data_IF_593356290733
#
_entry.id   IF_593356290733
#
_cell.length_a   1.000
_cell.length_b   1.000
_cell.length_c   1.000
_cell.angle_alpha   90.00
_cell.angle_beta   90.00
_cell.angle_gamma   90.00
#
_symmetry.space_group_name_H-M   'P 1'
#
loop_
_entity.id
_entity.type
_entity.pdbx_description
1 polymer ?
#
# COMPACT_ATOMS: atom_id res chain seq x y z
N UNK A 1 15.22 -52.04 -61.58
CA UNK A 1 14.20 -51.78 -60.51
C UNK A 1 15.99 -51.82 -59.61
N UNK A 2 16.28 -50.94 -59.15
CA UNK A 2 17.05 -50.33 -57.90
C UNK A 2 16.64 -50.06 -56.87
N UNK A 3 16.86 -51.10 -55.69
CA UNK A 3 16.53 -50.88 -54.29
C UNK A 3 17.73 -50.10 -53.83
N UNK A 4 17.26 -48.56 -53.35
CA UNK A 4 18.26 -47.79 -52.54
C UNK A 4 18.39 -48.46 -51.27
N UNK A 5 19.34 -48.67 -50.43
CA UNK A 5 19.59 -48.85 -48.60
C UNK A 5 20.12 -47.82 -48.33
N UNK A 6 19.07 -47.08 -47.52
CA UNK A 6 19.37 -45.95 -46.28
C UNK A 6 19.97 -46.61 -45.37
N UNK A 7 21.43 -45.91 -45.33
CA UNK A 7 22.17 -46.19 -44.05
C UNK A 7 21.87 -45.15 -43.00
N UNK A 8 21.05 -45.51 -41.38
CA UNK A 8 21.41 -44.74 -40.42
C UNK A 8 22.46 -44.89 -40.15
N UNK A 9 23.01 -43.88 -39.65
CA UNK A 9 23.93 -43.54 -39.39
C UNK A 9 23.56 -42.82 -37.30
N UNK A 10 23.64 -43.85 -36.31
CA UNK A 10 23.57 -43.77 -34.86
C UNK A 10 24.45 -42.47 -34.15
N UNK A 11 23.99 -40.86 -34.31
CA UNK A 11 25.08 -40.62 -33.58
C UNK A 11 24.75 -40.39 -31.93
N UNK A 12 25.64 -41.19 -31.38
CA UNK A 12 25.54 -40.95 -30.03
C UNK A 12 26.02 -39.51 -29.36
N UNK A 13 25.42 -38.82 -28.97
CA UNK A 13 25.03 -37.50 -28.10
C UNK A 13 25.26 -37.86 -26.56
N UNK A 14 26.69 -38.13 -26.23
CA UNK A 14 27.23 -37.69 -24.46
C UNK A 14 26.29 -36.31 -23.61
N UNK A 15 25.02 -36.36 -23.40
CA UNK A 15 24.48 -35.36 -22.73
C UNK A 15 25.13 -35.44 -21.38
N UNK A 16 26.40 -34.17 -21.35
CA UNK A 16 26.13 -33.68 -19.85
C UNK A 16 25.09 -33.42 -18.63
N UNK A 17 24.86 -34.04 -18.05
CA UNK A 17 23.92 -33.68 -17.10
C UNK A 17 24.65 -32.60 -16.13
N UNK A 18 23.88 -31.53 -16.78
CA UNK A 18 24.14 -30.53 -15.74
C UNK A 18 23.47 -30.58 -14.13
N UNK A 19 23.62 -31.26 -13.25
CA UNK A 19 23.02 -30.80 -12.30
C UNK A 19 23.08 -29.27 -11.15
N UNK A 20 21.79 -29.08 -11.76
CA UNK A 20 21.64 -27.48 -11.21
C UNK A 20 20.66 -27.78 -9.72
N UNK A 21 21.57 -27.47 -8.78
CA UNK A 21 21.31 -27.05 -7.72
C UNK A 21 20.35 -26.04 -8.09
N UNK A 22 18.89 -26.31 -7.88
CA UNK A 22 17.61 -25.91 -7.96
C UNK A 22 17.94 -25.26 -6.20
N UNK A 23 18.24 -24.19 -5.84
CA UNK A 23 18.11 -23.17 -4.65
C UNK A 23 16.82 -22.64 -5.05
N UNK A 24 16.19 -23.71 -3.89
CA UNK A 24 14.73 -23.02 -3.58
C UNK A 24 14.53 -21.80 -3.08
N UNK A 25 14.47 -20.84 -2.99
CA UNK A 25 14.56 -19.86 -2.11
C UNK A 25 13.46 -20.02 -0.94
N UNK A 26 14.32 -20.19 0.36
CA UNK A 26 13.58 -20.15 1.56
C UNK A 26 13.13 -18.83 1.77
N UNK A 27 11.74 -18.20 1.05
CA UNK A 27 10.75 -17.66 1.71
C UNK A 27 10.33 -18.02 2.33
N UNK A 28 10.55 -17.69 3.83
CA UNK A 28 9.03 -17.86 4.88
C UNK A 28 8.05 -17.39 4.37
N UNK A 29 7.27 -18.27 3.35
CA UNK A 29 6.00 -17.69 3.35
C UNK A 29 5.24 -17.06 4.65
N UNK A 30 5.34 -15.94 5.05
CA UNK A 30 4.65 -15.02 5.79
C UNK A 30 2.86 -15.49 5.22
N UNK A 31 1.50 -15.75 5.34
CA UNK A 31 0.49 -15.84 4.98
C UNK A 31 -0.24 -14.65 5.08
N UNK A 32 0.70 -13.46 5.13
CA UNK A 32 0.05 -12.26 4.72
C UNK A 32 0.09 -11.71 3.50
N UNK A 33 -0.62 -10.86 2.95
CA UNK A 33 -0.84 -10.11 1.89
C UNK A 33 -0.01 -8.28 1.96
N UNK A 34 0.80 -8.37 0.84
CA UNK A 34 1.07 -6.90 0.31
C UNK A 34 -0.18 -6.09 -0.36
N UNK A 35 -0.14 -4.70 0.01
CA UNK A 35 -1.36 -4.41 -0.38
C UNK A 35 -0.79 -2.59 -0.66
N UNK A 36 -1.30 -1.95 -1.50
CA UNK A 36 -1.37 -0.60 -2.03
C UNK A 36 -2.17 0.22 -2.07
N UNK A 37 -2.29 1.43 -1.99
CA UNK A 37 -3.74 2.12 -2.05
C UNK A 37 -3.84 3.62 -2.05
N UNK A 38 -4.41 4.01 -2.46
CA UNK A 38 -4.94 5.71 -2.64
C UNK A 38 -5.98 6.14 -2.41
N UNK A 39 -6.08 7.34 -1.46
CA UNK A 39 -7.22 8.04 -1.46
C UNK A 39 -7.56 9.62 -1.20
N UNK A 40 -8.59 10.16 -0.93
CA UNK A 40 -8.42 11.66 -0.92
C UNK A 40 -9.16 11.99 -0.27
N UNK A 41 -8.67 11.96 1.35
CA UNK A 41 -9.65 12.89 2.69
C UNK A 41 -9.97 13.83 3.02
N UNK A 42 -11.04 14.25 2.72
CA UNK A 42 -11.06 15.86 3.46
C UNK A 42 -10.83 15.57 5.04
N UNK A 43 -10.67 16.69 5.73
CA UNK A 43 -10.32 17.22 6.98
C UNK A 43 -11.26 18.12 7.74
N UNK A 44 -12.07 17.74 8.39
CA UNK A 44 -12.80 19.28 9.00
C UNK A 44 -12.65 19.30 10.43
N UNK A 45 -12.56 20.36 11.41
CA UNK A 45 -11.33 21.13 10.45
C UNK A 45 -10.30 21.16 9.65
N UNK A 46 -9.70 21.89 8.89
CA UNK A 46 -8.69 21.65 8.41
C UNK A 46 -7.03 22.00 9.14
N UNK A 47 -6.07 21.43 9.38
CA UNK A 47 -4.94 21.40 9.93
C UNK A 47 -4.03 22.74 9.49
N UNK A 48 -3.37 23.34 10.22
CA UNK A 48 -3.44 24.68 10.65
C UNK A 48 -1.93 24.45 11.36
N UNK A 49 -0.88 25.79 11.20
CA UNK A 49 0.00 25.73 12.71
C UNK A 49 -0.41 25.72 14.11
N UNK A 50 -1.68 26.25 14.50
CA UNK A 50 -2.36 25.84 15.71
C UNK A 50 -2.36 24.52 15.57
N UNK A 51 -2.21 23.99 16.82
CA UNK A 51 -3.12 22.46 17.17
C UNK A 51 -4.01 22.84 16.90
N UNK A 52 -4.87 21.85 16.34
CA UNK A 52 -6.07 21.42 15.85
C UNK A 52 -6.77 19.99 16.54
N UNK A 53 -8.04 19.78 16.05
CA UNK A 53 -8.31 18.50 16.41
C UNK A 53 -9.67 18.74 15.30
N UNK A 54 -10.28 17.15 14.26
CA UNK A 54 -11.21 17.02 13.90
C UNK A 54 -11.37 15.96 12.99
N UNK A 55 -12.12 16.22 12.20
CA UNK A 55 -12.40 14.72 11.57
C UNK A 55 -12.07 14.47 9.94
N UNK A 56 -11.75 13.33 9.72
CA UNK A 56 -11.06 13.13 8.26
C UNK A 56 -12.18 11.72 7.57
N UNK A 57 -12.61 12.31 6.65
CA UNK A 57 -13.58 11.31 5.59
C UNK A 57 -12.97 11.46 4.36
N UNK A 58 -12.96 9.99 3.97
CA UNK A 58 -12.85 9.94 2.87
C UNK A 58 -14.36 10.09 1.47
N UNK A 59 -14.53 10.91 1.28
CA UNK A 59 -16.12 10.88 0.31
C UNK A 59 -16.13 10.40 -0.93
N UNK A 60 -15.09 10.39 -1.61
CA UNK A 60 -15.10 9.13 -3.39
C UNK A 60 -14.53 7.72 -2.52
N UNK A 61 -13.84 7.72 -1.87
CA UNK A 61 -13.31 6.08 -1.83
C UNK A 61 -11.88 6.59 -2.76
N UNK A 62 -11.04 5.16 -2.29
CA UNK A 62 -9.50 5.16 -3.26
C UNK A 62 -9.60 3.32 -3.71
N UNK A 63 -8.54 3.54 -4.24
CA UNK A 63 -8.29 2.26 -4.52
C UNK A 63 -7.28 1.55 -3.61
N UNK A 64 -7.56 0.28 -3.87
CA UNK A 64 -6.48 -0.92 -3.14
C UNK A 64 -6.09 -1.63 -4.08
N UNK A 65 -5.06 -2.35 -4.26
CA UNK A 65 -4.55 -3.84 -4.59
C UNK A 65 -3.16 -4.73 -3.88
N UNK A 66 -4.21 -5.76 -3.74
CA UNK A 66 -3.05 -6.63 -3.11
C UNK A 66 -2.52 -7.72 -3.72
N UNK A 67 -1.39 -8.15 -3.01
CA UNK A 67 -0.83 -9.78 -3.56
C UNK A 67 -0.54 -10.31 -2.52
N UNK A 68 -0.57 -11.62 -2.54
CA UNK A 68 -0.37 -12.74 -1.47
C UNK A 68 -1.29 -13.58 -1.02
N UNK A 69 -1.90 -13.37 0.24
CA UNK A 69 -3.25 -14.70 0.24
C UNK A 69 -4.48 -13.87 -0.35
N UNK A 70 -4.70 -12.51 0.21
CA UNK A 70 -5.24 -11.90 -0.72
C UNK A 70 -4.71 -11.22 -2.07
N UNK A 71 -5.41 -11.49 -2.98
CA UNK A 71 -4.79 -11.52 -3.96
C UNK A 71 -6.03 -10.36 -5.10
N UNK A 72 -5.94 -8.94 -5.78
CA UNK A 72 -6.97 -8.59 -6.24
C UNK A 72 -6.80 -6.86 -6.53
N UNK A 73 -7.75 -6.37 -6.69
CA UNK A 73 -7.79 -4.91 -6.55
C UNK A 73 -9.32 -4.96 -6.26
N UNK A 74 -9.54 -3.82 -5.33
CA UNK A 74 -10.43 -2.79 -5.16
C UNK A 74 -10.94 -1.52 -5.45
N UNK A 75 -11.84 -1.48 -3.71
CA UNK A 75 -12.03 0.67 -3.14
C UNK A 75 -11.35 -0.21 -1.42
N UNK A 76 -11.25 1.12 -1.64
CA UNK A 76 -10.50 1.69 -0.03
C UNK A 76 -11.34 2.68 0.05
N UNK A 77 -11.92 2.58 2.05
CA UNK A 77 -12.94 3.99 2.22
C UNK A 77 -12.32 4.48 3.99
N UNK A 78 -11.75 5.17 4.19
CA UNK A 78 -11.24 5.51 5.67
C UNK A 78 -12.26 6.69 6.04
N UNK A 79 -12.34 6.68 7.38
CA UNK A 79 -12.88 7.94 8.62
C UNK A 79 -12.27 7.95 9.71
N UNK A 80 -12.49 9.32 10.43
CA UNK A 80 -11.59 8.85 11.59
C UNK A 80 -11.63 10.39 12.01
N UNK A 81 -10.76 10.40 13.00
CA UNK A 81 -10.74 11.66 14.13
C UNK A 81 -8.65 11.89 13.45
N UNK A 82 -8.63 13.31 13.43
CA UNK A 82 -7.22 13.54 13.47
C UNK A 82 -6.85 15.00 14.56
N UNK A 83 -5.75 14.86 14.74
CA UNK A 83 -5.39 16.11 15.70
C UNK A 83 -3.80 16.25 15.67
N UNK A 84 -3.35 17.51 15.85
CA UNK A 84 -2.19 18.08 14.95
C UNK A 84 -1.95 19.37 14.63
N UNK A 85 -0.58 19.39 14.07
CA UNK A 85 -1.07 20.60 13.19
C UNK A 85 -0.12 20.02 11.45
N UNK A 86 -0.29 20.82 11.16
CA UNK A 86 0.28 21.14 9.38
C UNK A 86 2.06 20.85 9.16
N UNK A 87 2.83 21.32 10.34
CA UNK A 87 3.72 21.07 10.27
C UNK A 87 4.70 20.35 11.94
N UNK A 88 3.97 20.31 12.78
CA UNK A 88 4.74 19.59 13.60
C UNK A 88 4.19 18.26 13.61
N UNK A 89 3.49 17.64 12.56
CA UNK A 89 2.50 16.31 12.56
C UNK A 89 1.91 16.26 13.39
N UNK A 90 1.69 15.06 14.41
CA UNK A 90 0.31 14.53 15.26
C UNK A 90 -0.23 13.38 15.25
N UNK A 91 -1.13 12.88 15.25
CA UNK A 91 -1.77 11.19 15.33
C UNK A 91 -3.15 11.90 15.07
N UNK A 92 -3.86 10.36 14.01
CA UNK A 92 -4.97 10.37 13.96
C UNK A 92 -5.61 8.88 13.83
N UNK A 93 -6.73 8.65 14.18
CA UNK A 93 -7.30 6.82 14.74
C UNK A 93 -8.52 6.78 13.67
N UNK A 94 -8.60 6.05 12.51
CA UNK A 94 -9.62 5.75 11.77
C UNK A 94 -10.18 4.39 11.45
N UNK A 95 -11.10 4.22 10.87
CA UNK A 95 -11.80 2.76 10.81
C UNK A 95 -12.32 2.40 9.31
N UNK A 96 -10.76 2.26 8.46
CA UNK A 96 -10.71 1.71 7.38
C UNK A 96 -11.51 0.41 6.34
N UNK A 97 -11.85 0.50 5.68
CA UNK A 97 -12.72 -0.41 5.03
C UNK A 97 -12.69 -0.79 3.50
N UNK A 98 -11.58 -2.01 3.48
CA UNK A 98 -11.37 -2.64 2.15
C UNK A 98 -12.56 -3.38 1.47
N UNK A 99 -12.14 -3.30 0.31
CA UNK A 99 -13.24 -4.17 -0.34
C UNK A 99 -12.40 -4.75 -1.93
N UNK A 100 -12.24 -5.84 -1.73
CA UNK A 100 -10.94 -6.52 -2.39
C UNK A 100 -12.03 -7.99 -2.90
N UNK A 101 -12.12 -7.89 -4.22
CA UNK A 101 -12.80 -9.04 -5.51
C UNK A 101 -14.19 -9.31 -4.56
N UNK A 102 -14.89 -8.55 -4.24
CA UNK A 102 -16.06 -8.62 -3.19
C UNK A 102 -16.01 -9.17 -1.93
N UNK A 103 -15.11 -9.18 -1.30
CA UNK A 103 -15.31 -9.16 0.04
C UNK A 103 -14.45 -8.39 0.40
N UNK A 104 -14.86 -7.75 1.92
CA UNK A 104 -14.86 -6.48 2.42
C UNK A 104 -14.00 -6.95 4.08
N UNK A 105 -12.72 -6.44 4.07
CA UNK A 105 -12.53 -6.30 5.96
C UNK A 105 -12.70 -4.92 5.94
N UNK A 106 -12.58 -4.67 7.35
CA UNK A 106 -12.19 -3.97 7.94
C UNK A 106 -11.05 -3.73 9.32
N UNK A 107 -10.80 -2.68 9.63
CA UNK A 107 -9.73 -2.74 11.08
C UNK A 107 -10.13 -1.24 11.72
N UNK A 108 -9.32 -0.95 12.84
CA UNK A 108 -9.19 0.19 13.51
C UNK A 108 -7.57 0.31 13.52
N UNK A 109 -7.29 1.59 12.83
CA UNK A 109 -5.81 2.12 12.78
C UNK A 109 -5.77 3.06 13.62
N UNK A 110 -4.36 3.36 14.08
CA UNK A 110 -3.45 4.49 15.06
C UNK A 110 -2.37 4.79 13.95
N UNK A 111 -2.37 6.28 13.35
CA UNK A 111 -1.91 6.58 12.40
C UNK A 111 -0.93 7.84 13.16
N UNK A 112 0.35 7.93 13.19
CA UNK A 112 1.35 8.39 13.54
C UNK A 112 2.20 9.48 12.36
N UNK A 113 1.45 10.95 12.41
CA UNK A 113 2.56 11.63 11.08
C UNK A 113 3.48 12.14 11.77
N UNK A 114 4.65 12.78 11.14
CA UNK A 114 5.53 13.98 10.91
C UNK A 114 5.40 14.86 10.80
N UNK A 115 6.67 15.81 10.56
CA UNK A 115 6.51 17.52 10.03
C UNK A 115 6.30 17.02 8.42
N UNK A 116 6.37 17.54 8.16
CA UNK A 116 6.19 17.21 6.09
C UNK A 116 8.02 17.73 5.72
N UNK A 117 7.95 16.98 4.97
CA UNK A 117 9.29 17.06 4.71
C UNK A 117 9.64 18.59 3.68
N UNK A 118 10.92 18.76 3.99
CA UNK A 118 10.98 20.39 3.51
C UNK A 118 11.05 20.43 1.73
N UNK A 119 11.00 19.54 1.11
CA UNK A 119 10.60 19.72 -0.69
C UNK A 119 8.88 18.91 -0.70
N UNK A 120 8.00 20.29 -0.65
CA UNK A 120 6.82 19.88 -1.42
C UNK A 120 5.56 19.58 -0.55
N UNK A 121 6.04 19.49 1.03
CA UNK A 121 5.01 19.63 1.86
C UNK A 121 4.74 17.78 2.21
N UNK A 122 5.35 16.90 1.27
CA UNK A 122 5.14 15.51 1.49
C UNK A 122 5.38 15.14 3.02
N UNK A 123 4.45 14.34 3.84
CA UNK A 123 4.34 14.10 4.85
C UNK A 123 4.67 12.06 5.47
N UNK A 124 5.34 11.52 5.77
CA UNK A 124 5.44 10.77 6.04
C UNK A 124 4.86 10.26 7.81
N UNK A 125 3.81 9.18 7.63
CA UNK A 125 3.16 8.37 8.62
C UNK A 125 3.15 7.02 7.94
N UNK A 126 2.91 6.64 9.62
CA UNK A 126 3.55 5.33 10.11
C UNK A 126 1.85 4.78 10.60
N UNK A 127 1.23 3.66 10.22
CA UNK A 127 -0.43 3.36 10.82
C UNK A 127 -0.06 1.61 10.77
N UNK A 128 -0.77 1.63 12.12
CA UNK A 128 -0.87 -0.02 12.47
C UNK A 128 -2.24 -0.39 13.07
N UNK A 129 -2.86 -1.35 12.33
CA UNK A 129 -4.33 -1.79 13.46
C UNK A 129 -3.62 -3.32 13.78
N UNK A 130 -5.31 -4.32 14.21
CA UNK A 130 -5.06 -5.37 14.24
C UNK A 130 -4.84 -6.64 13.71
N UNK A 131 -4.91 -6.31 12.14
CA UNK A 131 -4.49 -7.14 11.30
C UNK A 131 -3.76 -6.15 9.88
N UNK A 132 -3.67 -5.01 10.39
CA UNK A 132 -2.80 -4.22 9.07
C UNK A 132 -1.73 -3.15 9.46
N UNK A 133 -0.68 -3.35 9.15
CA UNK A 133 0.63 -2.59 9.36
C UNK A 133 1.37 -1.76 8.18
N UNK A 134 1.43 -0.70 7.89
CA UNK A 134 1.95 0.19 7.10
C UNK A 134 2.66 1.34 7.44
N UNK A 135 2.89 1.84 5.82
CA UNK A 135 3.16 3.69 5.80
C UNK A 135 2.40 4.03 4.85
N UNK A 136 2.01 5.28 4.83
CA UNK A 136 1.32 6.31 4.12
C UNK A 136 2.11 7.61 3.92
N UNK A 137 1.76 7.94 2.81
CA UNK A 137 2.66 9.42 2.71
C UNK A 137 1.19 10.46 2.31
N UNK A 138 1.41 11.44 2.79
CA UNK A 138 0.39 12.76 2.45
C UNK A 138 0.33 13.62 1.88
N UNK A 139 0.00 14.27 1.03
CA UNK A 139 0.36 15.30 0.01
C UNK A 139 -0.97 16.22 0.57
N UNK A 140 -0.96 17.84 1.06
CA UNK A 140 -1.73 18.44 0.84
C UNK A 140 -2.46 18.39 -0.78
N UNK A 141 -3.63 19.00 -0.87
CA UNK A 141 -4.27 18.73 -2.10
C UNK A 141 -4.97 20.35 -2.12
N UNK A 142 -5.74 20.56 -0.79
CA UNK A 142 -6.05 21.56 -0.49
C UNK A 142 -4.86 22.76 0.64
N UNK A 143 -4.97 23.69 0.62
CA UNK A 143 -4.38 24.30 1.57
C UNK A 143 -3.01 24.31 1.62
N UNK A 144 -2.21 25.38 2.45
CA UNK A 144 -0.84 25.69 2.16
C UNK A 144 -0.25 25.74 3.49
N UNK A 145 -1.22 25.29 4.66
CA UNK A 145 -0.57 25.37 6.16
C UNK A 145 -0.40 26.98 6.06
N UNK A 146 0.18 27.93 5.41
CA UNK A 146 0.57 29.37 6.17
C UNK A 146 -0.55 30.40 6.15
N UNK A 147 -1.52 30.26 4.76
CA UNK A 147 -2.46 31.12 4.73
C UNK A 147 -3.75 30.28 5.06
N UNK A 148 -3.39 28.97 4.82
CA UNK A 148 -4.98 28.40 4.56
C UNK A 148 -4.62 26.97 5.33
N UNK A 149 -6.05 26.98 6.00
CA UNK A 149 -5.77 25.48 6.55
C UNK A 149 -5.39 24.42 5.64
N UNK A 150 -4.84 23.39 5.65
CA UNK A 150 -4.94 22.12 5.43
C UNK A 150 -6.32 21.29 5.13
N UNK A 151 -7.18 21.32 4.19
CA UNK A 151 -8.35 20.77 4.27
C UNK A 151 -8.59 19.51 3.42
N UNK A 152 -7.77 18.86 2.72
CA UNK A 152 -7.71 17.96 2.07
C UNK A 152 -6.29 17.31 1.82
N UNK A 153 -5.92 16.11 1.83
CA UNK A 153 -4.72 15.79 1.38
C UNK A 153 -4.78 14.56 0.29
N UNK A 154 -3.77 13.70 -0.42
CA UNK A 154 -4.09 12.89 -0.88
C UNK A 154 -2.63 12.18 -0.29
N UNK A 155 -3.23 10.45 0.05
CA UNK A 155 -2.82 9.62 0.80
C UNK A 155 -2.54 8.06 -0.07
N UNK A 156 -0.96 8.31 -0.02
CA UNK A 156 -0.64 7.02 -1.26
C UNK A 156 0.22 5.77 0.19
N UNK A 157 -0.38 4.68 0.10
CA UNK A 157 0.64 3.89 0.66
C UNK A 157 0.75 2.44 0.77
N UNK A 158 1.08 2.03 1.68
CA UNK A 158 1.61 0.41 1.74
C UNK A 158 0.79 -0.12 2.99
N UNK A 159 0.81 -1.55 3.22
CA UNK A 159 0.82 -1.82 4.09
C UNK A 159 0.90 -3.71 4.51
N UNK A 160 1.37 -4.36 5.01
CA UNK A 160 0.73 -5.63 5.09
C UNK A 160 -0.76 -6.07 5.81
N UNK A 161 -1.17 -6.81 5.38
CA UNK A 161 -2.45 -7.83 5.61
C UNK A 161 -2.20 -9.31 6.13
N UNK A 162 -2.17 -9.23 7.63
CA UNK A 162 -2.07 -10.47 8.34
C UNK A 162 -2.77 -11.26 8.40
#
# INVERSE_FOLDING_TARGET
MLRKAVVFTASLALGLAVVGIAGTPSGAEGSGSQCTFQHVPNLEPGLSYKPSSGKFIDPGGGTISCKGAVNGSGSYTDSGTVSGTCQGGGTAEGDPTFTINGETFTDHIKIKFGEPSTKGGIVHAKFEGAKTKGTIELTPTKGDCLINPVTQVKGVGEFSLK
#
